data_IF_975605232190
#
_entry.id   IF_975605232190
#
_cell.length_a   1.000
_cell.length_b   1.000
_cell.length_c   1.000
_cell.angle_alpha   90.00
_cell.angle_beta   90.00
_cell.angle_gamma   90.00
#
_symmetry.space_group_name_H-M   'P 1'
#
loop_
_entity.id
_entity.type
_entity.pdbx_description
1 polymer ?
#
# COMPACT_ATOMS: atom_id res chain seq x y z
N UNK A 1 12.13 -16.23 9.97
CA UNK A 1 11.34 -17.22 9.04
C UNK A 1 10.99 -16.43 7.77
N UNK A 2 11.45 -16.42 6.89
CA UNK A 2 10.76 -16.25 5.28
C UNK A 2 10.47 -17.15 4.49
N UNK A 3 9.09 -17.47 4.37
CA UNK A 3 8.62 -18.18 4.40
C UNK A 3 7.61 -17.36 2.99
N UNK A 4 7.72 -17.88 2.01
CA UNK A 4 7.16 -18.76 0.57
C UNK A 4 6.72 -17.01 0.40
N UNK A 5 7.46 -16.42 -0.69
CA UNK A 5 6.81 -15.83 -2.14
C UNK A 5 6.88 -16.98 -3.05
N UNK A 6 5.40 -17.49 -2.90
CA UNK A 6 4.59 -18.70 -3.73
C UNK A 6 4.62 -17.69 -5.02
N UNK A 7 5.20 -18.41 -6.43
CA UNK A 7 4.72 -17.71 -7.52
C UNK A 7 3.10 -18.82 -7.82
N UNK A 8 2.20 -17.76 -7.75
CA UNK A 8 1.05 -17.77 -8.57
C UNK A 8 0.58 -17.28 -9.93
N UNK A 9 0.57 -17.89 -10.93
CA UNK A 9 0.26 -17.56 -12.19
C UNK A 9 -0.74 -16.73 -12.02
N UNK A 10 -1.08 -15.60 -12.79
CA UNK A 10 -2.09 -14.75 -13.22
C UNK A 10 -1.64 -13.00 -12.84
N UNK A 11 -2.39 -12.34 -14.36
CA UNK A 11 -1.50 -11.02 -14.49
C UNK A 11 -2.30 -10.16 -13.38
N UNK A 12 -2.20 -10.25 -12.37
CA UNK A 12 -2.67 -9.22 -11.08
C UNK A 12 -1.07 -9.15 -10.67
N UNK A 13 -0.95 -7.73 -9.80
CA UNK A 13 0.09 -7.46 -8.75
C UNK A 13 0.50 -7.87 -8.39
N UNK A 14 2.09 -8.66 -8.22
CA UNK A 14 2.84 -9.06 -7.09
C UNK A 14 2.93 -8.22 -6.22
N UNK A 15 2.54 -7.99 -5.11
CA UNK A 15 2.18 -7.56 -4.16
C UNK A 15 3.96 -8.16 -3.49
N UNK A 16 5.20 -7.46 -3.65
CA UNK A 16 6.11 -7.42 -3.02
C UNK A 16 6.02 -7.12 -1.70
N UNK A 17 5.79 -8.21 -0.89
CA UNK A 17 6.16 -7.96 0.68
C UNK A 17 7.69 -7.40 0.69
N UNK A 18 7.98 -6.01 0.78
CA UNK A 18 9.22 -5.77 0.67
C UNK A 18 9.42 -5.77 2.02
N UNK A 19 11.20 -6.55 2.30
CA UNK A 19 11.74 -6.98 3.56
C UNK A 19 11.73 -5.69 4.25
N UNK A 20 11.30 -5.56 5.71
CA UNK A 20 10.66 -4.80 6.50
C UNK A 20 11.99 -3.88 6.77
N UNK A 21 13.34 -3.66 6.59
CA UNK A 21 14.41 -2.71 6.35
C UNK A 21 14.33 -1.86 5.55
N UNK A 22 13.71 -2.23 4.35
CA UNK A 22 13.65 -1.64 2.71
C UNK A 22 12.22 -0.49 3.33
N UNK A 23 10.56 -1.42 3.93
CA UNK A 23 9.97 -0.86 3.99
C UNK A 23 10.08 0.27 4.48
N UNK A 24 11.40 0.32 5.87
CA UNK A 24 11.52 1.25 6.82
C UNK A 24 11.81 2.60 6.49
N UNK A 25 13.15 1.93 5.44
CA UNK A 25 14.26 2.97 4.98
C UNK A 25 13.05 4.13 3.86
N UNK A 26 12.22 3.57 2.87
CA UNK A 26 10.96 4.43 2.33
C UNK A 26 9.92 4.87 3.51
N UNK A 27 9.67 4.43 4.30
CA UNK A 27 8.83 5.41 5.36
C UNK A 27 9.27 6.77 5.77
N UNK A 28 10.53 6.43 6.23
CA UNK A 28 11.39 7.62 6.31
C UNK A 28 12.07 8.83 5.42
N UNK A 29 12.13 8.23 3.99
CA UNK A 29 12.45 8.97 3.09
C UNK A 29 11.26 9.72 2.65
N UNK A 30 10.11 9.20 2.84
CA UNK A 30 9.23 9.62 2.20
C UNK A 30 7.51 9.55 3.13
N UNK A 31 7.79 9.74 4.31
CA UNK A 31 7.52 10.48 5.98
C UNK A 31 5.79 10.99 5.34
N UNK A 32 6.38 12.29 5.01
CA UNK A 32 5.13 13.27 4.52
C UNK A 32 4.35 12.89 3.64
N UNK A 33 4.72 11.94 2.78
CA UNK A 33 3.64 11.12 2.08
C UNK A 33 3.02 9.94 2.58
N UNK A 34 2.68 10.06 3.53
CA UNK A 34 2.00 8.66 4.25
C UNK A 34 0.31 9.39 4.25
N UNK A 35 -0.40 8.38 4.09
CA UNK A 35 -2.02 8.70 3.95
C UNK A 35 -2.52 7.42 4.92
N UNK A 36 -3.61 6.95 5.01
CA UNK A 36 -4.18 6.43 6.19
C UNK A 36 -5.42 6.31 4.92
N UNK A 37 -5.94 5.23 5.20
CA UNK A 37 -7.84 4.68 4.98
C UNK A 37 -8.47 5.34 5.55
N UNK A 38 -9.77 5.77 4.96
CA UNK A 38 -10.69 6.37 5.23
C UNK A 38 -11.73 4.81 5.85
N UNK A 39 -12.05 5.14 7.11
CA UNK A 39 -13.40 3.83 7.56
C UNK A 39 -14.59 4.32 6.28
N UNK A 40 -15.08 2.96 6.20
CA UNK A 40 -16.69 3.13 5.21
C UNK A 40 -16.02 3.43 3.89
N UNK A 41 -15.07 3.81 3.11
CA UNK A 41 -14.84 3.94 2.20
C UNK A 41 -13.56 2.40 1.47
N UNK A 42 -13.72 2.71 0.19
CA UNK A 42 -12.94 0.85 -0.31
C UNK A 42 -11.77 2.01 -0.81
N UNK A 43 -11.71 2.88 -1.59
CA UNK A 43 -10.48 3.20 -2.15
C UNK A 43 -10.18 4.51 -1.86
N UNK A 44 -10.09 5.00 -0.71
CA UNK A 44 -10.34 6.79 -0.12
C UNK A 44 -9.18 6.78 0.87
N UNK A 45 -8.47 7.37 0.62
CA UNK A 45 -7.29 7.66 1.94
C UNK A 45 -7.18 9.53 1.97
N UNK A 46 -6.81 9.26 3.40
CA UNK A 46 -6.56 10.41 3.76
C UNK A 46 -4.88 11.17 4.08
N UNK A 47 -4.40 11.71 3.26
CA UNK A 47 -3.07 12.44 3.92
C UNK A 47 -2.71 12.88 5.28
N UNK A 48 -1.78 12.74 5.71
CA UNK A 48 -1.20 12.70 7.21
C UNK A 48 -1.19 14.51 7.68
N UNK A 49 0.06 14.58 6.74
CA UNK A 49 0.12 16.44 6.97
C UNK A 49 -0.65 17.30 6.54
N UNK A 50 -1.43 16.90 5.27
CA UNK A 50 -2.86 18.10 4.55
C UNK A 50 -4.25 17.64 4.69
N UNK A 51 -4.69 16.37 5.30
CA UNK A 51 -5.73 15.73 5.64
C UNK A 51 -6.57 15.79 3.96
N UNK A 52 -5.94 15.53 2.95
CA UNK A 52 -6.57 15.86 1.48
C UNK A 52 -6.78 14.57 1.56
N UNK A 53 -8.12 14.29 0.70
CA UNK A 53 -8.73 13.11 0.32
C UNK A 53 -8.07 12.44 -1.10
N UNK A 54 -7.37 11.36 -1.41
CA UNK A 54 -6.66 10.69 -2.15
C UNK A 54 -7.22 9.31 -2.19
N UNK A 55 -6.68 8.93 -3.76
CA UNK A 55 -7.75 7.79 -4.16
C UNK A 55 -6.40 6.92 -4.64
N UNK A 56 -6.05 5.38 -4.48
CA UNK A 56 -5.84 4.45 -5.19
C UNK A 56 -5.58 4.12 -6.44
N UNK A 57 -4.36 4.82 -7.31
CA UNK A 57 -4.25 5.26 -8.41
C UNK A 57 -4.65 3.45 -9.07
N UNK A 58 -5.35 3.79 -10.46
CA UNK A 58 -5.57 2.25 -11.11
C UNK A 58 -4.31 1.57 -11.54
N UNK A 59 -3.39 1.68 -11.69
CA UNK A 59 -2.19 1.19 -12.36
C UNK A 59 -1.64 1.00 -11.28
N UNK A 60 -1.99 1.17 -9.67
CA UNK A 60 -1.20 0.68 -8.18
C UNK A 60 -1.21 -1.17 -8.32
N UNK A 61 -0.31 -1.53 -7.79
CA UNK A 61 -0.60 -2.49 -7.04
C UNK A 61 -1.33 -3.07 -6.53
N UNK A 62 -1.81 -1.97 -5.89
CA UNK A 62 -2.70 -1.95 -4.49
C UNK A 62 -3.92 -1.96 -5.25
N UNK A 63 -4.44 -1.82 -6.28
CA UNK A 63 -5.60 -0.90 -6.54
C UNK A 63 -6.69 -2.34 -6.90
N UNK A 64 -5.98 -3.25 -7.15
CA UNK A 64 -6.79 -4.46 -6.75
C UNK A 64 -6.57 -5.49 -5.62
N UNK A 65 -6.05 -5.17 -4.63
CA UNK A 65 -5.64 -5.83 -3.29
C UNK A 65 -6.58 -6.26 -2.26
N UNK A 66 -7.17 -7.10 -2.04
CA UNK A 66 -8.28 -6.94 -0.99
C UNK A 66 -7.95 -8.36 0.54
N UNK A 67 -7.94 -7.82 1.36
CA UNK A 67 -8.28 -6.53 2.35
C UNK A 67 -7.17 -5.37 1.85
N UNK A 68 -8.04 -4.20 1.47
CA UNK A 68 -7.14 -2.81 1.49
C UNK A 68 -6.15 -2.92 2.43
N UNK A 69 -4.92 -2.06 2.37
CA UNK A 69 -3.97 -1.93 3.32
C UNK A 69 -4.46 -0.41 4.22
N UNK A 70 -4.58 -0.29 5.81
CA UNK A 70 -4.71 0.66 6.22
C UNK A 70 -3.83 1.88 6.04
N UNK A 71 -2.32 1.65 6.00
CA UNK A 71 -1.60 2.63 5.48
C UNK A 71 -0.70 1.99 4.42
#
# INVERSE_FOLDING_TARGET
>A
MLEKARNLTGRGAKIIFLNGRLSKAICSGLSWQAAKKEPGFDNVYITMPGREMVYIHPQSALYTVEPKPEW
#
